data_IF_098861206639
#
_entry.id   IF_098861206639
#
_cell.length_a   1.000
_cell.length_b   1.000
_cell.length_c   1.000
_cell.angle_alpha   90.00
_cell.angle_beta   90.00
_cell.angle_gamma   90.00
#
_symmetry.space_group_name_H-M   'P 1'
#
loop_
_entity.id
_entity.type
_entity.pdbx_description
1 polymer ?
#
# COMPACT_ATOMS: atom_id res chain seq x y z
N UNK A 1 10.63 -26.24 1.79
CA UNK A 1 9.10 -25.28 1.45
C UNK A 1 9.30 -24.99 -0.04
N UNK A 2 8.25 -25.64 -1.44
CA UNK A 2 8.71 -26.10 -2.12
C UNK A 2 8.08 -24.31 -2.61
N UNK A 3 9.67 -23.76 -3.48
CA UNK A 3 9.03 -22.37 -4.39
C UNK A 3 8.06 -22.24 -4.92
N UNK A 4 6.82 -21.86 -4.81
CA UNK A 4 5.44 -21.80 -5.27
C UNK A 4 5.93 -21.11 -6.44
N UNK A 5 6.00 -20.93 -7.58
CA UNK A 5 6.55 -20.51 -8.81
C UNK A 5 5.53 -19.20 -8.95
N UNK A 6 4.44 -19.77 -8.41
CA UNK A 6 3.14 -18.74 -8.60
C UNK A 6 3.83 -17.16 -8.11
N UNK A 7 3.95 -17.47 -6.82
CA UNK A 7 4.43 -15.64 -6.21
C UNK A 7 5.81 -15.36 -7.03
N UNK A 8 6.64 -15.74 -7.34
CA UNK A 8 7.88 -15.71 -8.51
C UNK A 8 7.05 -14.38 -9.20
N UNK A 9 6.06 -14.95 -10.60
CA UNK A 9 5.25 -14.15 -11.23
C UNK A 9 4.46 -13.15 -10.71
N UNK A 10 4.26 -12.90 -9.44
CA UNK A 10 3.70 -12.26 -8.71
C UNK A 10 4.76 -11.10 -8.61
N UNK A 11 5.60 -10.92 -7.86
CA UNK A 11 6.72 -10.48 -8.11
C UNK A 11 7.36 -9.91 -9.20
N UNK A 12 7.49 -10.81 -10.28
CA UNK A 12 7.37 -10.30 -11.68
C UNK A 12 6.58 -9.24 -12.50
N UNK A 13 5.47 -9.79 -11.99
CA UNK A 13 4.20 -8.48 -11.96
C UNK A 13 4.22 -7.20 -11.54
N UNK A 14 4.74 -7.24 -10.53
CA UNK A 14 4.84 -6.15 -9.68
C UNK A 14 6.52 -5.02 -10.35
N UNK A 15 7.22 -5.94 -10.42
CA UNK A 15 8.65 -4.92 -11.15
C UNK A 15 7.93 -4.80 -12.83
N UNK A 16 7.38 -5.41 -13.50
CA UNK A 16 6.97 -5.05 -14.72
C UNK A 16 6.24 -4.21 -15.02
N UNK A 17 5.67 -3.25 -13.78
CA UNK A 17 4.43 -2.39 -13.52
C UNK A 17 5.55 -1.13 -13.92
N UNK A 18 5.24 -0.25 -14.84
CA UNK A 18 5.65 1.23 -14.50
C UNK A 18 4.96 2.47 -14.62
N UNK A 19 5.31 3.58 -14.21
CA UNK A 19 5.55 4.72 -14.03
C UNK A 19 5.38 5.79 -15.12
N UNK A 20 5.64 5.42 -16.30
CA UNK A 20 6.24 6.23 -17.10
C UNK A 20 5.60 7.32 -17.98
N UNK A 21 4.27 7.55 -17.59
CA UNK A 21 3.44 8.29 -17.73
C UNK A 21 2.98 9.26 -16.72
N UNK A 22 3.81 9.27 -15.27
CA UNK A 22 3.59 9.74 -14.29
C UNK A 22 4.60 10.79 -13.55
N UNK A 23 4.18 11.99 -13.80
CA UNK A 23 5.14 12.92 -12.83
C UNK A 23 4.82 12.37 -11.69
N UNK A 24 5.76 11.72 -10.94
CA UNK A 24 6.02 11.54 -9.49
C UNK A 24 6.37 12.73 -8.53
N UNK A 25 6.75 13.73 -9.09
CA UNK A 25 7.68 14.57 -8.17
C UNK A 25 5.97 15.98 -8.24
N UNK A 26 4.59 15.55 -8.81
CA UNK A 26 3.97 16.42 -8.66
C UNK A 26 3.04 15.98 -7.93
N UNK A 27 2.98 14.36 -6.81
CA UNK A 27 2.56 13.72 -6.41
C UNK A 27 2.16 14.18 -4.51
N UNK A 28 1.09 14.34 -4.28
CA UNK A 28 1.03 14.54 -3.11
C UNK A 28 2.01 14.30 -2.29
N UNK A 29 2.94 14.34 -1.31
CA UNK A 29 4.30 13.55 -0.18
C UNK A 29 3.67 12.96 0.43
N UNK A 30 2.67 13.28 0.52
CA UNK A 30 1.74 12.37 2.27
C UNK A 30 1.52 11.25 1.39
N UNK A 31 0.47 11.02 0.29
CA UNK A 31 0.20 10.35 -0.45
C UNK A 31 1.57 9.20 -1.23
N UNK A 32 2.11 9.78 -1.56
CA UNK A 32 3.04 9.46 -2.28
C UNK A 32 3.84 8.36 -1.09
N UNK A 33 4.51 8.83 -0.19
CA UNK A 33 4.88 8.30 0.50
C UNK A 33 4.15 6.78 1.30
N UNK A 34 2.67 6.82 1.29
CA UNK A 34 1.84 5.70 1.58
C UNK A 34 1.82 4.74 0.47
N UNK A 35 1.82 5.45 -0.89
CA UNK A 35 1.89 4.19 -1.99
C UNK A 35 2.99 3.55 -1.91
N UNK A 36 4.14 4.31 -1.93
CA UNK A 36 5.90 3.42 -1.53
C UNK A 36 5.62 2.25 -0.47
N UNK A 37 5.39 2.96 0.43
CA UNK A 37 4.86 1.94 1.77
C UNK A 37 4.20 1.25 1.87
N UNK A 38 3.02 0.95 0.89
CA UNK A 38 1.70 0.03 0.03
C UNK A 38 2.57 -0.98 -0.56
N UNK A 39 3.87 -0.07 -1.58
CA UNK A 39 4.10 -1.19 -2.51
C UNK A 39 5.45 -2.32 -2.48
N UNK A 40 5.72 -1.35 -0.64
CA UNK A 40 7.63 -1.96 0.27
C UNK A 40 6.89 -4.12 1.10
N UNK A 41 5.46 -3.06 0.93
CA UNK A 41 4.52 -3.98 1.85
C UNK A 41 4.15 -5.30 1.19
N UNK A 42 3.93 -5.19 -0.08
CA UNK A 42 3.33 -5.75 -1.07
C UNK A 42 4.52 -6.89 -1.47
N UNK A 43 5.58 -6.09 -1.81
CA UNK A 43 7.24 -7.22 -1.88
C UNK A 43 7.58 -7.58 -1.23
N UNK A 44 7.49 -7.31 -0.05
CA UNK A 44 8.19 -8.10 1.28
C UNK A 44 7.19 -9.16 1.35
N UNK A 45 5.69 -8.96 1.60
CA UNK A 45 4.87 -10.40 1.57
C UNK A 45 5.21 -11.09 0.84
N UNK A 46 5.22 -10.99 -0.43
CA UNK A 46 5.12 -11.71 -1.52
C UNK A 46 6.57 -12.45 -1.95
N UNK A 47 7.28 -11.73 -1.15
CA UNK A 47 9.03 -12.10 -1.03
C UNK A 47 8.94 -13.01 -0.27
N UNK A 48 8.58 -12.69 0.93
CA UNK A 48 8.59 -13.91 1.78
C UNK A 48 8.60 -15.64 1.23
N UNK A 49 6.91 -15.45 0.29
CA UNK A 49 6.34 -16.40 -0.36
C UNK A 49 7.40 -17.21 -1.28
N UNK A 50 8.16 -16.33 -1.98
CA UNK A 50 8.94 -16.83 -3.03
C UNK A 50 10.08 -16.82 -2.68
N UNK A 51 10.65 -16.37 -1.53
CA UNK A 51 12.25 -16.64 -1.40
C UNK A 51 11.93 -17.16 -0.29
N UNK A 52 13.37 -17.42 0.66
CA UNK A 52 13.83 -17.67 2.11
C UNK A 52 13.93 -16.23 2.34
N UNK A 53 13.79 -16.34 3.59
CA UNK A 53 13.30 -14.71 4.75
C UNK A 53 14.94 -14.21 4.65
N UNK A 54 15.97 -14.53 4.54
CA UNK A 54 17.94 -14.49 4.14
C UNK A 54 18.06 -14.42 3.32
N UNK A 55 16.62 -14.55 1.95
CA UNK A 55 17.67 -13.98 0.47
C UNK A 55 17.88 -12.55 1.03
N UNK A 56 18.38 -11.68 0.19
CA UNK A 56 19.30 -10.29 0.05
C UNK A 56 18.05 -9.50 0.07
N UNK A 57 17.01 -9.68 -1.06
CA UNK A 57 15.99 -8.96 -1.64
C UNK A 57 14.88 -8.82 0.00
N UNK A 58 14.65 -10.25 0.33
CA UNK A 58 13.56 -9.92 1.18
C UNK A 58 14.29 -9.12 2.68
N UNK A 59 15.53 -9.50 3.02
CA UNK A 59 16.34 -8.47 3.89
C UNK A 59 16.43 -6.99 3.84
N UNK A 60 16.80 -6.74 2.15
CA UNK A 60 16.77 -5.27 1.94
C UNK A 60 15.38 -4.54 2.07
N UNK A 61 14.20 -5.00 1.21
CA UNK A 61 13.22 -4.37 1.81
C UNK A 61 12.79 -4.47 2.94
N UNK A 62 12.96 -5.52 4.12
CA UNK A 62 12.82 -5.29 5.39
C UNK A 62 13.61 -4.15 6.33
N UNK A 63 14.66 -4.23 5.61
CA UNK A 63 15.37 -2.89 6.15
C UNK A 63 14.33 -1.07 6.03
N UNK A 64 14.42 -1.19 4.35
CA UNK A 64 13.79 -0.37 4.01
C UNK A 64 12.58 0.03 4.44
N UNK A 65 11.66 -1.17 4.77
CA UNK A 65 9.79 -0.96 5.87
C UNK A 65 10.73 -0.58 7.23
N UNK A 66 11.74 -0.92 8.04
CA UNK A 66 12.06 -0.50 9.27
C UNK A 66 12.33 0.84 9.48
N UNK A 67 13.03 1.35 8.75
CA UNK A 67 12.81 3.08 8.31
C UNK A 67 11.40 3.51 7.96
N UNK A 68 10.78 3.06 7.47
CA UNK A 68 9.86 4.05 7.05
C UNK A 68 8.42 3.67 8.04
N UNK A 69 8.56 2.88 9.88
CA UNK A 69 7.81 3.38 11.04
C UNK A 69 7.98 4.53 11.46
N UNK A 70 9.61 5.27 10.94
CA UNK A 70 9.65 6.69 12.21
C UNK A 70 9.22 7.38 10.70
N UNK A 71 9.62 7.24 9.39
CA UNK A 71 9.37 8.35 8.73
C UNK A 71 7.37 8.42 8.85
N UNK A 72 6.73 7.57 9.19
CA UNK A 72 5.34 7.83 8.97
C UNK A 72 5.08 8.69 9.80
N UNK A 73 6.27 8.88 10.76
CA UNK A 73 5.07 10.01 12.18
C UNK A 73 5.72 11.09 11.75
N UNK A 74 6.78 11.31 10.51
CA UNK A 74 6.85 12.61 10.54
C UNK A 74 5.66 13.83 9.84
N UNK A 75 5.76 14.72 10.29
CA UNK A 75 5.11 15.92 9.32
C UNK A 75 3.36 15.56 9.12
N UNK A 76 2.94 15.49 8.49
CA UNK A 76 1.32 15.07 7.90
C UNK A 76 1.47 14.07 7.60
N UNK A 77 2.52 13.03 7.40
CA UNK A 77 2.05 11.74 7.15
C UNK A 77 1.51 10.58 8.26
N UNK A 78 1.57 11.24 9.62
CA UNK A 78 0.54 10.21 10.90
C UNK A 78 -0.78 10.89 10.67
N UNK A 79 -1.42 11.83 9.99
CA UNK A 79 -2.80 12.19 9.74
C UNK A 79 -3.59 10.58 8.84
N UNK A 80 -2.71 10.01 7.55
CA UNK A 80 -3.13 9.54 6.91
C UNK A 80 -4.03 8.49 7.46
N UNK A 81 -3.54 7.81 8.46
CA UNK A 81 -5.06 6.79 8.92
C UNK A 81 -5.95 7.06 9.13
N UNK A 82 -6.30 8.40 9.97
CA UNK A 82 -7.37 9.34 9.95
C UNK A 82 -8.13 10.14 8.87
N UNK A 83 -6.85 10.43 7.94
CA UNK A 83 -8.01 10.72 6.51
C UNK A 83 -8.50 9.30 5.63
N UNK A 84 -7.87 8.18 5.79
CA UNK A 84 -8.80 7.36 5.17
C UNK A 84 -10.29 7.14 5.89
N UNK A 85 -9.79 6.87 7.10
CA UNK A 85 -11.26 6.59 7.85
C UNK A 85 -12.38 8.22 7.74
N UNK A 86 -11.78 9.04 7.65
CA UNK A 86 -12.46 10.20 7.18
C UNK A 86 -13.20 10.75 6.00
N UNK A 87 -12.53 10.05 5.18
CA UNK A 87 -13.03 9.64 3.35
C UNK A 87 -14.16 8.40 3.66
N UNK A 88 -13.93 7.55 4.76
CA UNK A 88 -15.36 6.63 4.59
C UNK A 88 -16.29 7.10 5.45
N UNK A 89 -16.41 7.81 6.13
CA UNK A 89 -17.35 8.81 6.57
C UNK A 89 -17.93 9.85 5.90
N UNK A 90 -17.57 10.67 5.03
CA UNK A 90 -17.27 11.97 4.12
C UNK A 90 -17.54 12.19 2.98
N UNK A 91 -16.31 10.88 2.49
CA UNK A 91 -16.75 10.80 1.31
C UNK A 91 -16.62 9.44 0.85
N UNK A 92 -17.48 8.37 0.98
CA UNK A 92 -17.49 6.96 0.54
C UNK A 92 -17.57 6.42 -0.45
N UNK A 93 -17.91 7.28 -1.68
CA UNK A 93 -17.50 6.84 -2.52
C UNK A 93 -16.07 7.05 -3.29
N UNK A 94 -15.58 7.93 -2.78
CA UNK A 94 -13.21 8.02 -2.71
C UNK A 94 -12.82 7.14 -1.79
N UNK A 95 -13.64 6.74 -0.69
CA UNK A 95 -13.00 5.85 0.32
C UNK A 95 -12.99 4.33 -0.65
N UNK A 96 -14.42 4.08 -1.73
CA UNK A 96 -14.29 3.09 -2.34
C UNK A 96 -13.62 2.84 -3.23
N UNK A 97 -13.12 3.86 -3.75
CA UNK A 97 -11.96 3.83 -5.28
C UNK A 97 -10.86 3.92 -4.60
N UNK A 98 -10.59 3.58 -3.56
CA UNK A 98 -9.38 3.26 -2.92
C UNK A 98 -8.91 2.38 -3.35
N UNK A 99 -7.24 1.79 -3.34
CA UNK A 99 -6.59 -0.02 -3.45
C UNK A 99 -7.41 -0.20 -2.32
N UNK A 100 -7.45 -1.88 -2.22
CA UNK A 100 -8.22 -2.58 -1.20
C UNK A 100 -7.11 -2.80 -0.06
N UNK A 101 -5.84 -2.25 -0.34
CA UNK A 101 -4.52 -2.32 0.96
C UNK A 101 -4.75 -0.88 1.58
N UNK A 102 -5.42 0.24 0.72
CA UNK A 102 -5.33 1.35 1.63
C UNK A 102 -6.91 1.32 2.43
N UNK A 103 -8.02 1.09 1.57
CA UNK A 103 -9.03 0.52 2.39
C UNK A 103 -9.10 -0.16 3.77
N UNK A 104 -8.86 -1.66 3.21
CA UNK A 104 -8.43 -2.60 4.70
C UNK A 104 -7.33 -2.46 5.73
N UNK A 105 -6.47 -1.89 4.94
CA UNK A 105 -5.26 -1.86 6.50
C UNK A 105 -5.27 -0.48 7.38
N UNK A 106 -5.99 0.66 6.65
CA UNK A 106 -6.25 2.00 7.35
C UNK A 106 -7.58 1.93 7.73
N UNK A 107 -8.30 0.76 7.67
CA UNK A 107 -10.39 1.18 7.96
C UNK A 107 -10.50 0.67 9.44
N UNK A 108 -10.42 1.61 10.74
CA UNK A 108 -10.44 1.16 12.05
C UNK A 108 -11.77 -0.13 11.95
N UNK A 109 -12.82 -0.58 11.10
CA UNK A 109 -13.42 -1.73 11.67
C UNK A 109 -13.06 -2.67 11.09
N UNK A 110 -12.02 -2.65 10.23
CA UNK A 110 -11.18 -3.68 9.29
C UNK A 110 -10.37 -4.65 10.44
N UNK A 111 -9.85 -6.21 10.08
CA UNK A 111 -8.99 -6.80 11.16
C UNK A 111 -7.88 -6.94 10.15
N UNK A 112 -7.78 -6.46 8.69
CA UNK A 112 -6.20 -6.46 8.21
C UNK A 112 -5.57 -4.97 8.84
N UNK A 113 -4.10 -5.28 8.85
CA UNK A 113 -3.14 -5.36 9.35
C UNK A 113 -1.71 -5.59 8.64
N UNK A 114 -0.67 -4.78 8.75
CA UNK A 114 0.58 -4.57 8.70
C UNK A 114 1.35 -5.74 9.92
N UNK A 115 1.44 -7.14 9.75
CA UNK A 115 2.21 -7.64 11.01
C UNK A 115 3.43 -8.37 10.77
N UNK A 116 4.46 -7.97 11.52
CA UNK A 116 5.60 -8.04 10.88
C UNK A 116 5.71 -7.55 9.52
N UNK A 117 5.48 -6.37 8.78
CA UNK A 117 5.33 -5.83 7.58
C UNK A 117 5.09 -6.83 6.43
N UNK A 118 4.27 -7.69 7.15
CA UNK A 118 3.13 -8.70 6.35
C UNK A 118 1.90 -8.14 5.95
N UNK A 119 1.52 -8.41 5.57
CA UNK A 119 -0.16 -8.06 4.94
C UNK A 119 -0.78 -9.33 5.60
N UNK A 120 -1.84 -8.82 6.42
CA UNK A 120 -2.57 -10.13 7.23
C UNK A 120 -3.95 -9.18 7.03
N UNK A 121 -4.62 -10.28 6.04
CA UNK A 121 -6.28 -9.80 6.28
C UNK A 121 -7.50 -10.39 7.09
N UNK A 122 -6.76 -11.33 7.70
CA UNK A 122 -8.09 -11.65 8.65
C UNK A 122 -6.89 -12.77 9.92
N UNK A 123 -6.80 -12.11 11.03
CA UNK A 123 -6.07 -12.07 11.77
C UNK A 123 -5.82 -13.43 12.64
N UNK A 124 -6.88 -14.31 12.62
CA UNK A 124 -6.49 -16.07 13.06
C UNK A 124 -6.19 -17.04 11.46
N UNK A 125 -6.45 -16.06 10.30
CA UNK A 125 -6.22 -17.04 9.30
C UNK A 125 -4.53 -17.99 8.86
N UNK A 126 -4.87 -18.81 8.95
CA UNK A 126 -3.26 -19.75 9.04
C UNK A 126 -3.33 -19.88 7.45
N UNK A 127 -4.06 -19.45 6.47
CA UNK A 127 -3.82 -19.60 4.85
C UNK A 127 -3.31 -18.63 4.37
N UNK A 128 -2.19 -18.90 3.62
CA UNK A 128 -1.40 -17.87 3.15
C UNK A 128 -1.94 -17.28 1.79
N UNK A 129 -2.37 -16.21 1.54
CA UNK A 129 -3.01 -15.17 0.55
C UNK A 129 -2.56 -15.64 -0.61
N UNK A 130 -3.74 -15.96 -1.68
CA UNK A 130 -3.56 -16.38 -2.70
C UNK A 130 -2.93 -15.57 -3.44
N UNK A 131 -2.09 -16.60 -4.85
CA UNK A 131 -1.09 -15.29 -5.40
C UNK A 131 -2.38 -14.47 -6.47
N UNK A 132 -3.07 -14.85 -7.30
CA UNK A 132 -3.92 -13.87 -7.74
C UNK A 132 -4.54 -12.80 -6.67
N UNK A 133 -4.61 -12.89 -5.91
CA UNK A 133 -5.16 -11.66 -4.81
C UNK A 133 -3.94 -10.60 -4.85
N UNK A 134 -2.65 -10.99 -4.49
CA UNK A 134 -2.02 -10.01 -4.85
C UNK A 134 -1.92 -9.46 -6.12
N UNK A 135 -1.75 -10.41 -7.13
CA UNK A 135 -2.05 -9.71 -8.03
C UNK A 135 -2.83 -8.41 -8.70
N UNK A 136 -3.85 -9.00 -8.06
CA UNK A 136 -5.28 -7.86 -8.50
C UNK A 136 -4.66 -6.82 -7.25
N UNK A 137 -4.26 -6.83 -6.05
CA UNK A 137 -3.44 -5.53 -5.29
C UNK A 137 -2.82 -4.83 -5.54
N UNK A 138 -1.72 -5.78 -6.94
CA UNK A 138 -1.12 -5.03 -7.32
C UNK A 138 -1.55 -3.80 -8.31
N UNK A 139 -2.60 -4.82 -8.98
CA UNK A 139 -3.10 -3.92 -10.45
C UNK A 139 -4.15 -2.43 -9.76
N UNK A 140 -4.32 -2.74 -8.64
CA UNK A 140 -5.13 -1.38 -8.04
C UNK A 140 -4.27 -0.54 -7.92
N UNK A 141 -2.84 -0.73 -7.37
CA UNK A 141 -1.95 0.69 -7.01
C UNK A 141 -1.80 1.43 -8.58
N UNK A 142 -1.90 0.42 -9.76
CA UNK A 142 -1.53 1.19 -11.14
C UNK A 142 -2.13 1.19 -12.13
N UNK A 143 -3.68 1.36 -11.56
CA UNK A 143 -4.88 2.18 -12.15
C UNK A 143 -4.65 3.39 -12.48
N UNK A 144 -4.98 3.69 -13.75
CA UNK A 144 -4.86 5.16 -14.18
C UNK A 144 -5.67 6.17 -13.37
N UNK A 145 -6.89 5.47 -13.09
CA UNK A 145 -7.67 6.40 -12.48
C UNK A 145 -7.35 6.43 -10.94
N UNK A 146 -6.95 5.55 -10.12
CA UNK A 146 -6.73 5.96 -8.94
C UNK A 146 -5.15 6.80 -8.88
N UNK A 147 -3.62 6.28 -10.20
CA UNK A 147 -2.68 7.13 -10.06
C UNK A 147 -3.08 8.77 -10.18
N UNK A 148 -4.06 9.68 -11.32
CA UNK A 148 -4.76 10.58 -11.22
C UNK A 148 -5.17 11.39 -10.41
N UNK A 149 -5.76 10.74 -9.00
CA UNK A 149 -5.67 11.58 -7.55
C UNK A 149 -4.78 11.65 -6.95
N UNK A 150 -3.59 10.78 -7.45
CA UNK A 150 -2.60 10.97 -6.51
C UNK A 150 -1.85 12.31 -6.62
N UNK A 151 -1.59 13.36 -7.55
CA UNK A 151 -1.47 14.13 -7.52
C UNK A 151 -1.58 15.74 -6.90
N UNK A 152 -1.20 16.46 -6.09
CA UNK A 152 -1.21 17.48 -5.48
C UNK A 152 -2.63 18.33 -5.53
N UNK A 153 -2.98 18.55 -6.58
CA UNK A 153 -3.94 19.26 -7.30
C UNK A 153 -5.54 18.52 -7.88
N UNK A 154 -4.93 17.28 -7.84
CA UNK A 154 -6.19 16.30 -7.86
C UNK A 154 -6.92 15.96 -6.70
N UNK A 155 -8.17 15.14 -6.95
CA UNK A 155 -8.92 14.93 -6.41
C UNK A 155 -8.67 13.96 -4.87
N UNK A 156 -7.45 13.04 -4.84
CA UNK A 156 -7.61 12.53 -3.34
C UNK A 156 -6.36 13.32 -2.77
N UNK A 157 -5.19 14.39 -3.22
CA UNK A 157 -4.33 15.49 -2.82
C UNK A 157 -5.84 16.43 -2.32
N UNK A 158 -6.11 17.12 -2.82
CA UNK A 158 -7.18 18.39 -2.11
C UNK A 158 -8.00 17.83 -1.19
N UNK A 159 -8.60 15.97 -1.00
CA UNK A 159 -9.15 16.17 -0.09
C UNK A 159 -8.33 15.74 1.10
N UNK A 160 -7.10 15.59 0.82
CA UNK A 160 -6.18 15.55 1.90
C UNK A 160 -6.24 16.70 3.00
N UNK A 161 -5.80 17.79 1.87
CA UNK A 161 -5.31 19.58 2.55
C UNK A 161 -6.75 19.92 2.95
N UNK A 162 -8.12 19.20 2.85
CA UNK A 162 -9.42 19.60 3.21
C UNK A 162 -9.47 18.84 4.58
N UNK A 163 -9.03 17.83 4.70
CA UNK A 163 -8.92 17.02 6.16
C UNK A 163 -8.29 17.75 7.23
N UNK A 164 -6.83 18.59 6.38
CA UNK A 164 -5.92 19.08 7.35
C UNK A 164 -6.47 19.93 8.08
N UNK A 165 -6.76 20.59 6.82
CA UNK A 165 -7.55 22.26 7.99
C UNK A 165 -8.96 21.71 8.91
N UNK A 166 -9.79 20.81 8.62
CA UNK A 166 -11.28 20.58 9.79
C UNK A 166 -10.09 19.73 10.85
N UNK A 167 -9.52 19.54 11.55
CA UNK A 167 -8.67 18.61 12.23
C UNK A 167 -7.86 19.51 13.05
#
# INVERSE_FOLDING_TARGET
MALDQEYIHVLENLYEKSLILQDENMWHPVLYFYYMDALAHLDYTVGLMAYHYKSPRVMMTGEYLRCRIDQAKEGDRQKFPAFINWLRTEHPERFEALPTLWRKIYDTEDEAMYVSFRIVFERDSKNPIRPHVFRQLIDEFFKKDFLKTLYSDASLGLLFEEFKYKG
#
